data_IF_753640859667
#
_entry.id   IF_753640859667
#
_cell.length_a   1.000
_cell.length_b   1.000
_cell.length_c   1.000
_cell.angle_alpha   90.00
_cell.angle_beta   90.00
_cell.angle_gamma   90.00
#
_symmetry.space_group_name_H-M   'P 1'
#
loop_
_entity.id
_entity.type
_entity.pdbx_description
1 polymer ?
#
# COMPACT_ATOMS: atom_id res chain seq x y z
N UNK A 1 34.94 26.00 -20.01
CA UNK A 1 34.13 25.04 -21.00
C UNK A 1 33.97 24.27 -20.00
N UNK A 2 32.46 24.30 -19.40
CA UNK A 2 32.04 23.38 -18.24
C UNK A 2 31.70 22.06 -19.08
N UNK A 3 32.14 21.49 -19.24
CA UNK A 3 31.51 20.10 -20.03
C UNK A 3 30.36 19.26 -19.23
N UNK A 4 29.00 19.38 -20.35
CA UNK A 4 28.54 19.01 -19.77
C UNK A 4 28.12 17.79 -18.81
N UNK A 5 27.38 17.97 -17.43
CA UNK A 5 26.64 17.31 -16.87
C UNK A 5 25.58 16.77 -17.49
N UNK A 6 26.11 15.17 -18.10
CA UNK A 6 24.84 14.24 -18.21
C UNK A 6 24.08 13.70 -17.44
N UNK A 7 23.11 12.80 -18.04
CA UNK A 7 21.99 12.75 -17.07
C UNK A 7 22.32 12.25 -15.72
N UNK A 8 22.14 12.92 -14.55
CA UNK A 8 22.50 12.19 -13.39
C UNK A 8 21.96 10.86 -12.94
N UNK A 9 23.09 9.98 -12.85
CA UNK A 9 22.89 8.83 -12.72
C UNK A 9 21.91 8.17 -11.90
N UNK A 10 20.62 8.40 -11.71
CA UNK A 10 19.88 8.62 -10.41
C UNK A 10 20.13 7.02 -9.91
N UNK A 11 20.59 7.29 -8.53
CA UNK A 11 20.95 5.82 -7.87
C UNK A 11 19.83 5.35 -7.43
N UNK A 12 19.73 3.73 -7.28
CA UNK A 12 18.64 3.03 -6.73
C UNK A 12 18.02 3.86 -5.17
N UNK A 13 18.70 4.31 -4.60
CA UNK A 13 18.40 5.06 -3.38
C UNK A 13 17.60 6.58 -3.82
N UNK A 14 17.33 6.83 -4.61
CA UNK A 14 15.93 8.19 -5.12
C UNK A 14 14.80 7.48 -5.58
N UNK A 15 15.60 6.26 -6.53
CA UNK A 15 14.16 5.40 -6.88
C UNK A 15 13.46 4.43 -5.97
N UNK A 16 14.08 4.17 -5.32
CA UNK A 16 13.70 3.71 -3.46
C UNK A 16 12.90 4.83 -2.77
N UNK A 17 13.51 6.21 -2.65
CA UNK A 17 12.70 7.18 -1.37
C UNK A 17 11.51 7.54 -2.16
N UNK A 18 11.53 7.52 -3.85
CA UNK A 18 9.95 8.01 -4.25
C UNK A 18 9.00 6.86 -4.66
N UNK A 19 9.54 5.73 -4.70
CA UNK A 19 8.68 4.30 -4.59
C UNK A 19 7.93 4.60 -3.32
N UNK A 20 8.74 4.29 -2.10
CA UNK A 20 8.21 4.69 -0.72
C UNK A 20 7.38 5.82 -0.59
N UNK A 21 7.60 6.97 -1.08
CA UNK A 21 6.39 8.49 -1.31
C UNK A 21 5.68 8.39 -1.53
N UNK A 22 5.45 7.38 -2.91
CA UNK A 22 3.91 7.30 -3.62
C UNK A 22 3.46 6.36 -2.96
N UNK A 23 4.01 5.00 -2.42
CA UNK A 23 3.29 3.80 -1.66
C UNK A 23 2.98 4.72 -0.17
N UNK A 24 3.55 5.52 0.55
CA UNK A 24 2.59 5.84 1.88
C UNK A 24 2.28 7.09 1.06
N UNK A 25 2.12 7.78 0.11
CA UNK A 25 0.85 8.48 -0.24
C UNK A 25 -0.43 7.99 -0.52
N UNK A 26 -0.20 6.87 -1.34
CA UNK A 26 -1.47 6.30 -1.85
C UNK A 26 -2.20 5.49 -0.92
N UNK A 27 -1.72 5.21 0.11
CA UNK A 27 -2.24 4.34 1.61
C UNK A 27 -2.70 5.64 2.39
N UNK A 28 -2.07 6.25 2.68
CA UNK A 28 -2.91 7.72 3.18
C UNK A 28 -4.37 7.96 2.44
N UNK A 29 -4.38 8.25 1.28
CA UNK A 29 -5.40 8.60 0.75
C UNK A 29 -6.43 7.65 0.54
N UNK A 30 -6.04 5.69 0.55
CA UNK A 30 -7.15 5.06 0.93
C UNK A 30 -7.92 4.71 2.43
N UNK A 31 -6.58 5.36 3.38
CA UNK A 31 -7.11 5.35 4.54
C UNK A 31 -8.52 6.15 4.73
N UNK A 32 -7.82 7.35 4.76
CA UNK A 32 -9.41 8.28 4.17
C UNK A 32 -10.60 7.90 4.00
N UNK A 33 -10.50 7.03 2.70
CA UNK A 33 -11.91 6.48 2.38
C UNK A 33 -12.42 5.05 2.19
N UNK A 34 -11.64 4.32 3.10
CA UNK A 34 -11.83 2.85 3.56
C UNK A 34 -12.37 3.28 5.27
N UNK A 35 -13.25 1.82 5.59
CA UNK A 35 -14.18 1.66 6.88
C UNK A 35 -13.26 2.09 8.08
N UNK A 36 -12.50 2.60 8.99
CA UNK A 36 -11.93 2.12 10.44
C UNK A 36 -11.85 0.84 10.62
N UNK A 37 -12.78 -0.23 10.76
CA UNK A 37 -12.71 -1.53 10.76
C UNK A 37 -12.06 -2.10 9.88
N UNK A 38 -12.37 -1.90 8.80
CA UNK A 38 -11.91 -2.57 7.45
C UNK A 38 -10.24 -1.87 7.29
N UNK A 39 -9.99 -1.19 7.67
CA UNK A 39 -8.61 -0.78 7.67
C UNK A 39 -7.97 -1.34 8.58
N UNK A 40 -8.35 -1.48 9.96
CA UNK A 40 -7.84 -2.53 11.29
C UNK A 40 -7.27 -3.81 10.64
N UNK A 41 -8.68 -4.62 10.16
CA UNK A 41 -8.66 -6.10 9.22
C UNK A 41 -7.12 -5.58 8.07
N UNK A 42 -7.02 -4.53 7.63
CA UNK A 42 -6.17 -5.04 6.78
C UNK A 42 -4.50 -4.73 7.11
N UNK A 43 -4.39 -3.48 8.36
CA UNK A 43 -3.27 -3.32 8.82
C UNK A 43 -3.10 -4.87 9.51
N UNK A 44 -3.60 -5.32 10.00
CA UNK A 44 -3.48 -6.92 10.96
C UNK A 44 -2.65 -7.66 10.24
N UNK A 45 -3.48 -7.62 9.10
CA UNK A 45 -3.20 -8.71 7.94
C UNK A 45 -2.51 -8.74 6.94
N UNK A 46 -1.67 -6.98 6.52
CA UNK A 46 -0.29 -6.87 6.00
C UNK A 46 0.69 -6.24 6.50
N UNK A 47 0.80 -5.87 7.68
CA UNK A 47 1.74 -5.32 8.27
C UNK A 47 2.22 -5.75 9.50
N UNK A 48 1.41 -7.37 9.84
CA UNK A 48 1.59 -8.12 10.99
C UNK A 48 1.59 -9.75 10.54
N UNK A 49 1.75 -10.32 11.55
CA UNK A 49 2.09 -12.13 11.01
C UNK A 49 0.94 -12.52 11.27
N UNK A 50 -0.07 -11.74 11.18
CA UNK A 50 -1.89 -12.09 11.52
C UNK A 50 -2.44 -12.82 10.72
N UNK A 51 -3.04 -14.32 10.80
CA UNK A 51 -3.54 -14.94 10.06
C UNK A 51 -4.81 -14.37 9.45
N UNK A 52 -5.55 -14.67 8.58
CA UNK A 52 -6.71 -14.79 8.20
C UNK A 52 -7.88 -15.05 9.15
N UNK A 53 -7.48 -16.07 9.93
CA UNK A 53 -7.88 -17.22 10.76
C UNK A 53 -8.42 -16.31 12.58
N UNK A 54 -7.17 -15.79 12.50
CA UNK A 54 -6.75 -14.78 13.89
C UNK A 54 -7.98 -13.45 13.61
N UNK A 55 -7.91 -12.88 12.57
CA UNK A 55 -8.75 -11.46 12.36
C UNK A 55 -10.27 -12.03 12.00
N UNK A 56 -10.22 -13.00 11.43
CA UNK A 56 -11.95 -13.71 11.26
C UNK A 56 -12.45 -13.70 12.45
N UNK A 57 -11.59 -14.35 13.85
CA UNK A 57 -12.44 -14.96 15.01
C UNK A 57 -12.52 -13.35 15.79
N UNK A 58 -11.16 -12.32 15.54
CA UNK A 58 -11.31 -11.36 16.30
C UNK A 58 -12.84 -10.43 15.84
N UNK A 59 -12.58 -9.96 14.32
CA UNK A 59 -13.82 -9.29 14.25
C UNK A 59 -14.96 -10.03 13.69
N UNK A 60 -15.46 -11.40 14.02
CA UNK A 60 -16.65 -12.22 14.11
C UNK A 60 -16.92 -12.31 12.64
N UNK A 61 -16.21 -12.33 11.45
CA UNK A 61 -16.17 -12.82 10.10
C UNK A 61 -15.70 -13.87 9.76
N UNK A 62 -15.94 -14.36 8.60
CA UNK A 62 -15.45 -15.24 7.57
C UNK A 62 -13.85 -15.02 7.40
N UNK A 63 -12.99 -16.03 7.49
CA UNK A 63 -11.56 -15.92 6.63
C UNK A 63 -11.51 -15.03 5.23
N UNK A 64 -12.47 -15.72 4.84
CA UNK A 64 -12.69 -15.01 2.77
C UNK A 64 -13.13 -13.65 3.26
N UNK A 65 -14.19 -13.11 3.90
CA UNK A 65 -14.52 -12.06 4.42
C UNK A 65 -12.96 -11.00 4.50
N UNK A 66 -12.16 -11.44 5.38
CA UNK A 66 -11.02 -10.91 6.00
C UNK A 66 -10.07 -10.75 4.75
N UNK A 67 -9.95 -12.04 3.64
CA UNK A 67 -9.18 -12.03 2.86
C UNK A 67 -9.68 -11.02 1.51
N UNK A 68 -11.15 -11.00 1.57
CA UNK A 68 -11.63 -10.02 0.45
C UNK A 68 -11.04 -8.69 0.98
N UNK A 69 -11.83 -7.75 1.95
CA UNK A 69 -11.01 -6.73 2.97
C UNK A 69 -9.99 -6.42 2.27
N UNK A 70 -8.61 -7.25 2.61
CA UNK A 70 -7.35 -7.02 2.43
C UNK A 70 -7.17 -6.87 0.49
N UNK A 71 -7.65 -7.73 -0.15
CA UNK A 71 -7.56 -7.73 -1.61
C UNK A 71 -8.13 -6.31 -2.43
N UNK A 72 -9.62 -6.22 -1.42
CA UNK A 72 -9.79 -4.87 -2.28
C UNK A 72 -8.76 -3.36 -1.90
N UNK A 73 -8.51 -3.25 -0.88
CA UNK A 73 -7.50 -1.85 -0.18
C UNK A 73 -6.12 -2.41 -1.28
N UNK A 74 -5.62 -3.57 -1.48
CA UNK A 74 -4.61 -3.63 -2.37
C UNK A 74 -4.97 -3.53 -3.90
N UNK A 75 -6.22 -3.58 -4.39
CA UNK A 75 -6.75 -3.04 -5.89
C UNK A 75 -6.91 -1.65 -5.87
N UNK A 76 -7.22 -0.80 -4.55
CA UNK A 76 -7.15 0.10 -4.98
C UNK A 76 -5.81 0.56 -4.99
N UNK A 77 -4.83 0.11 -4.12
CA UNK A 77 -3.71 0.96 -4.12
C UNK A 77 -2.71 0.46 -5.30
N UNK A 78 -3.17 -0.51 -6.09
CA UNK A 78 -2.67 -0.84 -7.62
C UNK A 78 -3.09 0.35 -8.63
N UNK A 79 -4.38 0.68 -8.59
CA UNK A 79 -4.91 1.80 -9.12
C UNK A 79 -4.25 3.40 -8.96
N UNK A 80 -4.35 3.35 -7.76
CA UNK A 80 -3.86 4.45 -7.28
C UNK A 80 -2.22 5.20 -7.77
N UNK A 81 -1.47 4.45 -7.69
CA UNK A 81 0.05 4.20 -8.11
C UNK A 81 0.11 3.69 -9.44
N UNK A 82 -0.62 2.91 -10.21
CA UNK A 82 -0.98 2.97 -11.70
C UNK A 82 -1.32 4.55 -12.60
N UNK A 83 -2.15 5.15 -12.09
CA UNK A 83 -2.56 6.52 -12.34
C UNK A 83 -1.30 7.24 -12.30
N UNK A 84 -0.43 7.58 -11.04
CA UNK A 84 0.48 8.07 -10.60
C UNK A 84 1.98 7.71 -11.80
N UNK A 85 1.85 7.02 -13.02
CA UNK A 85 2.74 6.46 -13.54
C UNK A 85 2.21 6.44 -15.15
N UNK A 86 1.27 7.15 -15.01
CA UNK A 86 1.16 7.56 -16.12
C UNK A 86 1.03 8.85 -16.99
#
# INVERSE_FOLDING_TARGET
PIKGSGPKVLSESWENAFVNEVYQHALALIRQTTAPRDWEIFEKLHFSTTTSKEVAKEYKITANAAAVIRCRILNKLREIVGDCVK
#
